data_IF_559910301308
#
_entry.id   IF_559910301308
#
_cell.length_a   1.000
_cell.length_b   1.000
_cell.length_c   1.000
_cell.angle_alpha   90.00
_cell.angle_beta   90.00
_cell.angle_gamma   90.00
#
_symmetry.space_group_name_H-M   'P 1'
#
loop_
_entity.id
_entity.type
_entity.pdbx_description
1 polymer ?
#
# COMPACT_ATOMS: atom_id res chain seq x y z
N UNK A 1 45.24 -35.56 -54.19
CA UNK A 1 44.38 -36.08 -52.83
C UNK A 1 44.05 -34.51 -52.51
N UNK A 2 42.18 -34.22 -53.02
CA UNK A 2 41.26 -34.19 -51.53
C UNK A 2 41.28 -32.76 -50.92
N UNK A 3 40.65 -31.96 -50.71
CA UNK A 3 38.99 -31.64 -51.17
C UNK A 3 39.15 -29.74 -50.27
N UNK A 4 38.00 -28.98 -50.91
CA UNK A 4 38.28 -27.47 -50.41
C UNK A 4 36.87 -27.76 -49.28
N UNK A 5 36.92 -26.63 -48.88
CA UNK A 5 35.71 -25.82 -47.99
C UNK A 5 35.88 -25.99 -46.35
N UNK A 6 35.55 -25.50 -45.50
CA UNK A 6 34.33 -24.66 -45.66
C UNK A 6 33.72 -23.54 -44.28
N UNK A 7 33.01 -22.82 -44.58
CA UNK A 7 32.42 -21.63 -43.68
C UNK A 7 32.65 -21.91 -42.23
N UNK A 8 32.65 -20.88 -41.52
CA UNK A 8 32.83 -20.71 -39.96
C UNK A 8 31.21 -19.60 -39.87
N UNK A 9 30.34 -20.85 -39.52
CA UNK A 9 28.63 -19.94 -39.31
C UNK A 9 29.25 -19.12 -37.67
N UNK A 10 28.65 -18.37 -37.96
CA UNK A 10 27.85 -17.50 -36.04
C UNK A 10 27.36 -18.04 -36.01
N UNK A 11 26.81 -18.46 -34.94
CA UNK A 11 25.81 -19.43 -34.05
C UNK A 11 25.73 -18.07 -32.62
N UNK A 12 24.94 -17.36 -33.29
CA UNK A 12 24.43 -16.10 -31.77
C UNK A 12 23.06 -17.31 -30.72
N UNK A 13 23.47 -17.61 -30.21
CA UNK A 13 22.57 -17.95 -28.85
C UNK A 13 22.10 -17.19 -28.80
N UNK A 14 20.77 -17.36 -28.65
CA UNK A 14 20.19 -15.97 -28.12
C UNK A 14 19.48 -16.62 -27.23
N UNK A 15 20.01 -16.48 -25.72
CA UNK A 15 19.23 -16.62 -24.35
C UNK A 15 17.53 -16.09 -24.70
N UNK A 16 16.71 -16.72 -24.92
CA UNK A 16 15.36 -16.78 -24.60
C UNK A 16 15.55 -16.03 -23.23
N UNK A 17 15.47 -14.91 -23.08
CA UNK A 17 15.15 -14.64 -21.66
C UNK A 17 13.31 -14.82 -21.32
N UNK A 18 13.37 -14.94 -19.86
CA UNK A 18 12.36 -15.63 -19.27
C UNK A 18 11.10 -14.93 -19.58
N UNK A 19 10.08 -15.77 -19.74
CA UNK A 19 9.00 -15.37 -19.51
C UNK A 19 8.26 -14.65 -18.36
N UNK A 20 8.88 -13.38 -18.02
CA UNK A 20 8.34 -13.20 -16.93
C UNK A 20 7.07 -12.23 -17.39
N UNK A 21 6.05 -12.97 -16.93
CA UNK A 21 4.75 -12.75 -16.22
C UNK A 21 3.77 -11.15 -17.20
N UNK A 22 3.17 -11.49 -18.00
CA UNK A 22 2.27 -10.84 -18.62
C UNK A 22 1.01 -10.69 -17.49
N UNK A 23 1.56 -10.00 -16.23
CA UNK A 23 0.44 -9.98 -15.30
C UNK A 23 -0.56 -8.39 -16.46
N UNK A 24 -1.32 -8.82 -16.21
CA UNK A 24 -2.68 -7.93 -16.31
C UNK A 24 -2.54 -6.55 -15.92
N UNK A 25 -2.25 -5.02 -15.85
CA UNK A 25 -2.27 -4.35 -15.60
C UNK A 25 -3.04 -3.91 -14.02
N UNK A 26 -2.11 -3.86 -13.18
CA UNK A 26 -3.20 -3.88 -11.95
C UNK A 26 -3.54 -3.10 -11.80
N UNK A 27 -5.18 -3.35 -11.25
CA UNK A 27 -5.88 -2.83 -11.16
C UNK A 27 -6.26 -2.05 -9.57
N UNK A 28 -7.08 -0.81 -8.98
CA UNK A 28 -7.20 -0.98 -7.65
C UNK A 28 -8.85 -0.69 -7.45
N UNK A 29 -9.35 -1.51 -7.07
CA UNK A 29 -10.73 -0.65 -6.67
C UNK A 29 -10.76 -0.20 -5.14
N UNK A 30 -11.26 1.30 -5.08
CA UNK A 30 -11.16 1.91 -3.82
C UNK A 30 -12.87 2.72 -4.25
N UNK A 31 -13.63 2.36 -2.73
CA UNK A 31 -14.51 2.99 -2.30
C UNK A 31 -14.60 3.78 -0.40
N UNK A 32 -14.87 5.20 -1.10
CA UNK A 32 -14.50 5.90 0.05
C UNK A 32 -15.97 6.65 0.37
N UNK A 33 -16.24 6.66 1.79
CA UNK A 33 -17.07 7.65 2.05
C UNK A 33 -16.72 8.85 2.88
N UNK A 34 -17.27 9.55 4.26
CA UNK A 34 -17.19 10.09 5.06
C UNK A 34 -16.55 9.08 6.06
N UNK A 35 -17.02 8.01 6.24
CA UNK A 35 -16.85 7.03 7.53
C UNK A 35 -16.41 5.88 7.15
N UNK A 36 -15.63 5.59 5.90
CA UNK A 36 -15.52 5.02 5.65
C UNK A 36 -14.53 4.54 4.57
N UNK A 37 -13.45 3.80 4.36
CA UNK A 37 -12.10 3.50 2.93
C UNK A 37 -11.89 2.37 2.84
N UNK A 38 -12.34 1.55 1.91
CA UNK A 38 -11.80 0.49 1.50
C UNK A 38 -10.84 0.28 0.36
N UNK A 39 -9.68 -0.01 0.25
CA UNK A 39 -9.39 -0.59 -1.26
C UNK A 39 -8.39 -1.85 -0.88
N UNK A 40 -8.47 -2.10 -2.38
CA UNK A 40 -7.93 -3.81 -2.81
C UNK A 40 -7.35 -3.87 -4.27
N UNK A 41 -6.34 -4.38 -4.03
CA UNK A 41 -5.26 -4.16 -5.17
C UNK A 41 -5.18 -5.62 -5.84
N UNK A 42 -4.81 -6.11 -6.78
CA UNK A 42 -4.38 -7.14 -7.93
C UNK A 42 -3.53 -7.95 -6.87
N UNK A 43 -2.47 -7.52 -6.63
CA UNK A 43 -0.86 -8.03 -5.72
C UNK A 43 -1.97 -8.56 -4.13
N UNK A 44 -3.08 -9.01 -3.78
CA UNK A 44 -3.31 -9.21 -2.41
C UNK A 44 -3.44 -8.01 -1.59
N UNK A 45 -2.95 -7.11 -1.46
CA UNK A 45 -3.29 -5.75 -0.70
C UNK A 45 -4.16 -5.52 -0.86
N UNK A 46 -4.52 -5.08 0.69
CA UNK A 46 -6.11 -4.82 1.16
C UNK A 46 -5.84 -3.08 2.64
N UNK A 47 -6.98 -2.62 2.24
CA UNK A 47 -6.79 -1.85 3.40
C UNK A 47 -8.25 -1.51 3.35
N UNK A 48 -9.08 -2.13 4.77
CA UNK A 48 -10.39 -1.21 5.64
C UNK A 48 -10.37 -0.43 6.16
N UNK A 49 -10.56 0.80 6.36
CA UNK A 49 -10.95 2.12 7.60
C UNK A 49 -12.47 1.80 7.87
N UNK A 50 -13.24 2.40 9.19
CA UNK A 50 -14.19 2.66 9.33
C UNK A 50 -14.30 3.46 11.12
N UNK A 51 -15.08 4.50 10.90
CA UNK A 51 -15.51 5.24 11.82
C UNK A 51 -16.83 5.03 12.03
N UNK A 52 -17.11 4.45 13.06
CA UNK A 52 -18.26 4.08 13.27
C UNK A 52 -18.99 5.03 14.55
N UNK A 53 -18.35 5.35 15.52
CA UNK A 53 -18.75 5.99 16.74
C UNK A 53 -17.68 7.36 16.43
N UNK A 54 -17.14 7.93 16.05
CA UNK A 54 -16.54 9.67 15.51
C UNK A 54 -15.64 9.01 16.75
N UNK A 55 -15.35 8.16 17.04
CA UNK A 55 -14.30 7.70 18.41
C UNK A 55 -12.98 7.51 17.80
N UNK A 56 -12.72 8.10 16.60
CA UNK A 56 -11.48 7.31 15.76
C UNK A 56 -11.82 6.23 14.62
N UNK A 57 -10.86 6.04 14.11
CA UNK A 57 -10.57 5.23 12.72
C UNK A 57 -9.87 3.92 13.15
N UNK A 58 -11.18 2.82 12.82
CA UNK A 58 -10.96 1.74 13.15
C UNK A 58 -9.96 1.21 11.71
N UNK A 59 -8.83 0.26 11.90
CA UNK A 59 -8.47 -0.59 10.44
C UNK A 59 -8.84 -2.11 11.05
N UNK A 60 -9.60 -2.08 10.27
CA UNK A 60 -11.25 -3.33 10.17
C UNK A 60 -10.10 -4.52 9.54
N UNK A 61 -9.37 -4.14 8.46
CA UNK A 61 -8.47 -5.00 7.59
C UNK A 61 -7.29 -4.22 6.76
N UNK A 62 -6.08 -5.19 6.93
CA UNK A 62 -4.70 -4.60 6.46
C UNK A 62 -4.29 -5.82 5.68
N UNK A 63 -3.80 -5.60 4.60
CA UNK A 63 -2.72 -6.85 4.02
C UNK A 63 -2.11 -6.30 3.51
N UNK A 64 -0.60 -6.39 3.22
CA UNK A 64 -0.07 -7.58 4.33
C UNK A 64 -0.23 -7.30 5.68
N UNK A 65 -0.43 -7.71 6.96
CA UNK A 65 -0.77 -7.57 8.19
C UNK A 65 0.87 -7.06 8.86
N UNK A 66 0.93 -5.71 9.47
CA UNK A 66 1.24 -4.99 10.06
C UNK A 66 2.46 -4.00 8.67
N UNK A 67 1.95 -3.86 8.06
CA UNK A 67 1.98 -3.27 6.73
C UNK A 67 2.32 -1.54 7.90
N UNK A 68 3.65 -1.05 7.37
CA UNK A 68 3.69 0.52 8.06
C UNK A 68 3.60 0.51 9.40
N UNK A 69 3.77 -0.52 10.13
CA UNK A 69 3.74 -0.77 12.11
C UNK A 69 1.75 -0.78 12.03
N UNK A 70 0.93 -0.30 11.09
CA UNK A 70 -0.49 -1.10 11.18
C UNK A 70 -1.02 -2.22 11.48
N UNK A 71 -1.81 -2.26 12.19
CA UNK A 71 -2.17 -3.96 12.56
C UNK A 71 -4.03 -3.88 12.41
N UNK A 72 -4.56 -4.72 12.07
CA UNK A 72 -6.15 -4.84 12.73
C UNK A 72 -6.33 -5.14 13.32
N UNK A 73 -7.22 -4.10 13.78
CA UNK A 73 -7.71 -3.49 15.18
C UNK A 73 -7.43 -2.36 15.63
N UNK A 74 -6.04 -1.58 15.05
CA UNK A 74 -5.74 -0.18 15.79
C UNK A 74 -6.72 1.11 15.52
N UNK A 75 -7.33 1.65 16.98
CA UNK A 75 -8.03 2.51 16.63
C UNK A 75 -6.93 3.93 16.32
N UNK A 76 -7.45 4.59 15.48
CA UNK A 76 -6.10 5.21 15.04
C UNK A 76 -7.13 6.65 15.37
N UNK A 77 -6.36 7.85 16.32
CA UNK A 77 -7.07 8.66 17.52
C UNK A 77 -6.26 10.16 16.47
N UNK A 78 -5.25 10.15 16.01
CA UNK A 78 -4.40 11.44 16.04
C UNK A 78 -3.37 11.09 14.90
N UNK A 79 -3.42 12.25 13.88
CA UNK A 79 -1.85 11.99 13.03
C UNK A 79 -1.29 13.15 13.49
N UNK A 80 -0.17 13.25 13.92
CA UNK A 80 0.88 14.29 13.92
C UNK A 80 0.64 15.48 14.75
N UNK A 81 -0.23 14.79 16.33
CA UNK A 81 -1.00 15.61 16.92
C UNK A 81 -2.25 15.81 16.71
N UNK A 82 -2.85 16.09 15.71
CA UNK A 82 -4.03 16.25 15.35
C UNK A 82 -5.27 15.05 15.51
N UNK A 83 -5.90 15.42 16.30
CA UNK A 83 -7.15 14.34 16.62
C UNK A 83 -7.83 14.10 15.07
N UNK A 84 -8.18 12.79 15.15
CA UNK A 84 -9.32 12.64 13.84
C UNK A 84 -10.34 11.61 14.36
N UNK A 85 -11.26 11.70 14.16
CA UNK A 85 -12.54 11.48 14.32
C UNK A 85 -13.27 10.74 13.31
N UNK A 86 -12.97 10.46 11.84
CA UNK A 86 -13.60 10.44 10.71
C UNK A 86 -12.40 10.17 9.77
N UNK A 87 -12.90 9.47 8.63
CA UNK A 87 -11.89 8.60 7.63
C UNK A 87 -11.47 9.82 6.89
N UNK A 88 -13.02 10.70 6.66
CA UNK A 88 -12.33 11.89 5.63
C UNK A 88 -11.80 12.79 6.55
N UNK A 89 -11.26 12.98 7.91
CA UNK A 89 -10.35 13.70 8.64
C UNK A 89 -8.96 13.20 8.19
N UNK A 90 -8.62 11.96 8.26
CA UNK A 90 -7.17 11.27 8.05
C UNK A 90 -6.89 11.84 6.59
N UNK A 91 -7.83 11.26 5.37
CA UNK A 91 -7.69 11.38 3.96
C UNK A 91 -7.57 12.94 3.47
N UNK A 92 -8.51 13.81 4.36
CA UNK A 92 -8.00 15.23 4.41
C UNK A 92 -6.67 15.35 4.19
N UNK A 93 -6.45 15.13 6.05
CA UNK A 93 -4.80 15.59 6.27
C UNK A 93 -3.76 14.73 5.26
N UNK A 94 -3.82 13.36 4.87
CA UNK A 94 -3.15 12.61 4.18
C UNK A 94 -2.66 13.34 2.46
N UNK A 95 -3.80 14.15 2.33
CA UNK A 95 -3.66 14.76 0.81
C UNK A 95 -3.05 16.29 1.01
N UNK A 96 -3.11 16.55 2.04
CA UNK A 96 -2.07 18.14 2.20
C UNK A 96 -0.68 17.30 2.18
N UNK A 97 -0.09 16.49 3.50
CA UNK A 97 1.14 15.92 3.17
C UNK A 97 1.49 14.69 3.26
N UNK A 98 1.09 13.98 1.22
CA UNK A 98 1.23 13.17 0.80
C UNK A 98 2.81 12.59 0.90
N UNK A 99 3.78 13.45 1.10
CA UNK A 99 4.97 13.36 0.89
C UNK A 99 5.81 13.08 2.13
N UNK A 100 5.07 13.27 3.32
CA UNK A 100 5.52 13.51 4.45
C UNK A 100 5.60 12.62 5.02
N UNK A 101 6.41 12.91 6.41
CA UNK A 101 6.64 11.32 7.41
C UNK A 101 5.11 12.19 8.03
N UNK A 102 4.89 11.13 8.64
CA UNK A 102 3.62 11.28 9.68
C UNK A 102 3.61 9.88 10.74
N UNK A 103 3.24 10.77 11.92
CA UNK A 103 3.33 10.01 12.52
C UNK A 103 1.86 9.87 13.49
N UNK A 104 1.47 8.37 13.24
CA UNK A 104 -0.07 8.31 13.71
C UNK A 104 -0.19 7.73 15.41
N UNK A 105 -1.03 8.27 16.22
CA UNK A 105 -1.51 7.79 17.62
C UNK A 105 -2.57 7.10 17.26
N UNK A 106 -2.57 5.13 18.06
CA UNK A 106 -2.93 4.66 17.63
C UNK A 106 -3.32 3.73 19.18
N UNK A 107 -4.61 3.38 19.18
CA UNK A 107 -4.78 2.54 20.58
C UNK A 107 -4.75 1.15 19.81
N UNK A 108 -4.08 -0.16 20.60
CA UNK A 108 -4.34 -1.30 20.47
C UNK A 108 -4.28 -1.92 21.48
N UNK A 109 -5.09 -2.96 21.54
CA UNK A 109 -5.61 -4.11 22.84
C UNK A 109 -5.56 -2.84 24.04
N UNK A 110 -6.36 -1.73 23.68
CA UNK A 110 -6.75 -0.73 24.99
C UNK A 110 -5.42 -0.33 25.31
N UNK A 111 -4.17 -0.39 24.86
CA UNK A 111 -2.82 0.77 24.97
C UNK A 111 -2.68 1.60 23.62
N UNK A 112 -2.27 3.19 24.46
CA UNK A 112 -1.83 3.95 23.14
C UNK A 112 -0.03 3.37 22.76
N UNK A 113 -0.08 3.55 20.97
CA UNK A 113 1.02 3.28 20.67
C UNK A 113 0.97 4.68 19.89
N UNK A 114 2.49 4.86 19.42
CA UNK A 114 2.80 6.04 18.16
C UNK A 114 3.36 4.86 17.24
N UNK A 115 2.77 4.98 16.09
CA UNK A 115 3.37 4.36 14.89
C UNK A 115 3.87 5.33 13.59
N UNK A 116 4.93 5.39 13.77
CA UNK A 116 5.87 6.08 12.40
C UNK A 116 5.52 5.68 11.42
N UNK A 117 5.06 6.36 10.34
CA UNK A 117 4.97 6.01 8.80
C UNK A 117 6.13 6.67 8.30
N UNK A 118 6.77 6.58 7.24
CA UNK A 118 7.59 6.86 6.63
C UNK A 118 6.82 7.75 5.33
N UNK A 119 7.94 8.58 4.50
CA UNK A 119 7.70 9.87 3.98
C UNK A 119 6.79 9.08 3.18
N UNK A 120 5.73 9.42 2.32
CA UNK A 120 5.04 9.23 1.33
C UNK A 120 3.84 8.11 1.66
N UNK A 121 4.30 7.32 3.39
CA UNK A 121 3.44 6.49 3.36
C UNK A 121 2.06 6.43 4.23
N UNK A 122 1.38 7.39 4.41
CA UNK A 122 0.56 8.41 4.71
C UNK A 122 -0.62 8.56 3.19
N UNK A 123 0.18 9.21 2.55
CA UNK A 123 -0.04 9.56 0.94
C UNK A 123 -0.76 7.67 0.42
N UNK A 124 0.30 7.21 0.46
CA UNK A 124 0.25 5.48 -0.05
C UNK A 124 -0.88 4.67 0.43
N UNK A 125 -1.53 4.93 1.56
CA UNK A 125 -2.49 4.73 2.52
C UNK A 125 -3.71 4.98 1.97
N UNK A 126 -3.54 6.00 2.04
CA UNK A 126 -5.34 6.96 1.10
C UNK A 126 -5.31 6.99 -0.32
N UNK A 127 -4.21 6.43 -0.73
CA UNK A 127 -3.84 6.34 -2.66
C UNK A 127 -3.47 5.65 -3.18
N UNK A 128 -3.49 4.38 -2.66
CA UNK A 128 -3.07 2.94 -3.37
C UNK A 128 -2.60 3.32 -4.57
N UNK A 129 -0.88 3.07 -5.21
CA UNK A 129 -1.16 2.81 -6.31
C UNK A 129 -1.07 1.45 -6.85
N UNK A 130 -1.20 1.23 -8.12
CA UNK A 130 -1.70 0.06 -9.02
C UNK A 130 0.20 -0.87 -8.17
#
# INVERSE_FOLDING_TARGET
MRHPAIIGTLVLTAALASAAHAGAPGYIKIHGTTDNLTWHSANDRALELSSKDGKGIEVVTISPEGQDGLHKGDLITAVDGHAVAHVVDLVTFANAHMQDQAKLSVTRNGHDKSVVLANGALGALVHPQP
#
